data_IF_966399593906
#
_entry.id   IF_966399593906
#
_cell.length_a   1.000
_cell.length_b   1.000
_cell.length_c   1.000
_cell.angle_alpha   90.00
_cell.angle_beta   90.00
_cell.angle_gamma   90.00
#
_symmetry.space_group_name_H-M   'P 1'
#
loop_
_entity.id
_entity.type
_entity.pdbx_description
1 polymer ?
#
# COMPACT_ATOMS: atom_id res chain seq x y z
N UNK A 1 9.22 -1.64 5.81
CA UNK A 1 8.97 -1.83 4.36
C UNK A 1 10.51 -2.74 4.00
N UNK A 2 11.91 -1.88 4.34
CA UNK A 2 12.56 -2.33 4.19
C UNK A 2 12.92 -3.75 4.74
N UNK A 3 12.70 -4.04 6.18
CA UNK A 3 13.16 -5.04 7.47
C UNK A 3 12.14 -6.16 6.67
N UNK A 4 11.03 -6.04 6.05
CA UNK A 4 10.38 -6.99 5.48
C UNK A 4 11.06 -7.97 4.09
N UNK A 5 11.31 -6.77 3.61
CA UNK A 5 12.30 -7.41 1.99
C UNK A 5 13.48 -8.13 2.61
N UNK A 6 14.09 -7.31 3.43
CA UNK A 6 15.20 -8.31 3.72
C UNK A 6 15.18 -9.39 4.86
N UNK A 7 13.86 -9.45 5.48
CA UNK A 7 13.62 -11.05 6.12
C UNK A 7 12.91 -12.05 5.26
N UNK A 8 12.66 -11.37 4.10
CA UNK A 8 12.34 -12.72 3.07
C UNK A 8 13.50 -12.54 1.84
N UNK A 9 14.34 -11.60 2.43
CA UNK A 9 15.26 -12.11 1.13
C UNK A 9 15.48 -11.41 -0.44
N UNK A 10 14.25 -10.90 -0.44
CA UNK A 10 13.40 -10.21 -1.41
C UNK A 10 13.83 -8.35 -1.69
N UNK A 11 13.89 -8.04 -3.13
CA UNK A 11 14.26 -6.45 -2.99
C UNK A 11 13.24 -6.15 -2.65
N UNK A 12 14.07 -4.50 -2.26
CA UNK A 12 12.98 -3.76 -1.92
C UNK A 12 12.28 -3.24 -2.90
N UNK A 13 10.54 -3.38 -2.79
CA UNK A 13 9.93 -2.92 -3.55
C UNK A 13 9.53 -1.31 -3.86
N UNK A 14 9.77 -1.10 -5.28
CA UNK A 14 9.73 0.24 -5.75
C UNK A 14 7.93 0.84 -5.84
N UNK A 15 8.06 1.73 -5.10
CA UNK A 15 6.49 2.58 -5.08
C UNK A 15 6.11 3.21 -6.40
N UNK A 16 4.88 2.02 -7.17
CA UNK A 16 4.23 2.19 -7.96
C UNK A 16 3.40 2.60 -7.61
N UNK A 17 3.06 4.32 -8.46
CA UNK A 17 1.50 5.25 -8.48
C UNK A 17 0.51 3.99 -8.74
N UNK A 18 -0.48 4.03 -7.57
CA UNK A 18 -1.69 2.92 -8.59
C UNK A 18 -2.50 3.80 -9.15
N UNK A 19 -3.14 3.41 -10.13
CA UNK A 19 -4.25 4.09 -11.44
C UNK A 19 -5.10 3.08 -11.46
N UNK A 20 -6.64 3.88 -10.93
CA UNK A 20 -8.22 3.42 -10.96
C UNK A 20 -8.21 2.07 -12.11
N UNK A 21 -8.33 1.05 -11.60
CA UNK A 21 -8.64 0.04 -13.05
C UNK A 21 -7.55 -0.65 -13.59
N UNK A 22 -6.49 0.00 -12.98
CA UNK A 22 -4.91 -0.99 -13.47
C UNK A 22 -4.79 -2.47 -12.87
N UNK A 23 -4.47 -3.56 -13.70
CA UNK A 23 -4.67 -4.89 -13.14
C UNK A 23 -3.34 -5.06 -12.19
N UNK A 24 -3.56 -5.63 -10.79
CA UNK A 24 -2.41 -6.26 -10.17
C UNK A 24 -2.70 -7.37 -10.08
N UNK A 25 -1.73 -8.34 -10.04
CA UNK A 25 -1.51 -9.56 -10.01
C UNK A 25 -1.20 -9.39 -8.78
N UNK A 26 -1.72 -9.44 -7.53
CA UNK A 26 -2.12 -9.60 -6.14
C UNK A 26 -2.27 -11.06 -5.40
N UNK A 27 -1.18 -11.91 -5.32
CA UNK A 27 -1.22 -13.34 -4.53
C UNK A 27 -1.42 -13.14 -3.37
N UNK A 28 -0.81 -12.05 -2.16
CA UNK A 28 -0.49 -12.07 -0.77
C UNK A 28 -0.27 -10.67 -0.71
N UNK A 29 -1.32 -10.05 -0.02
CA UNK A 29 -1.39 -8.54 0.97
C UNK A 29 0.04 -8.91 2.18
N UNK A 30 0.90 -8.08 2.51
CA UNK A 30 2.30 -8.05 3.21
C UNK A 30 1.74 -7.23 4.15
N UNK A 31 1.56 -5.88 3.65
CA UNK A 31 1.48 -4.85 4.60
C UNK A 31 0.47 -3.87 4.54
N UNK A 32 -0.28 -3.08 4.39
CA UNK A 32 -0.68 -1.98 4.41
C UNK A 32 -0.53 -1.03 5.78
N UNK A 33 -0.62 0.71 4.92
CA UNK A 33 -0.26 1.18 6.04
C UNK A 33 -1.76 1.66 5.99
N UNK A 34 -2.12 2.06 7.70
CA UNK A 34 -3.18 2.41 7.95
C UNK A 34 -3.57 4.04 7.22
N UNK A 35 -4.60 3.64 6.72
CA UNK A 35 -4.81 5.71 6.56
C UNK A 35 -4.86 6.33 7.73
N UNK A 36 -4.26 7.14 7.36
CA UNK A 36 -4.01 8.08 8.55
C UNK A 36 -5.49 8.48 9.55
N UNK A 37 -5.12 8.93 10.57
CA UNK A 37 -6.98 9.75 11.22
C UNK A 37 -6.45 11.20 10.53
N UNK A 38 -5.80 11.22 10.03
CA UNK A 38 -6.06 12.92 9.21
C UNK A 38 -7.46 12.72 8.15
N UNK A 39 -7.92 13.75 7.96
CA UNK A 39 -9.23 13.96 7.43
C UNK A 39 -8.87 14.17 5.89
N UNK A 40 -9.77 13.72 4.90
CA UNK A 40 -9.60 14.15 3.84
C UNK A 40 -8.88 12.78 2.52
N UNK A 41 -8.77 13.40 1.56
CA UNK A 41 -7.99 12.07 0.75
C UNK A 41 -6.20 11.96 0.89
N UNK A 42 -6.30 10.99 1.96
CA UNK A 42 -4.16 10.43 2.06
C UNK A 42 -4.07 9.53 1.03
N UNK A 43 -3.30 9.44 1.17
CA UNK A 43 -2.27 8.82 0.51
C UNK A 43 -1.80 7.37 1.49
N UNK A 44 -2.27 6.09 0.96
CA UNK A 44 -2.01 5.24 1.35
C UNK A 44 -0.61 4.22 0.52
N UNK A 45 -0.26 3.12 1.15
CA UNK A 45 0.70 2.30 0.78
C UNK A 45 0.39 1.10 0.60
N UNK A 46 0.61 0.13 0.40
CA UNK A 46 0.11 -1.38 0.19
C UNK A 46 1.14 -2.05 -0.69
N UNK A 47 1.83 -3.14 0.35
CA UNK A 47 2.96 -3.92 -0.41
C UNK A 47 2.27 -5.39 -0.56
N UNK A 48 2.11 -5.91 -1.12
CA UNK A 48 1.94 -6.95 -1.44
C UNK A 48 2.88 -7.97 -2.60
N UNK A 49 3.29 -9.16 -2.52
CA UNK A 49 3.19 -10.50 -3.15
C UNK A 49 2.27 -10.70 -4.28
N UNK A 50 3.53 -10.85 -5.69
CA UNK A 50 2.47 -10.92 -7.24
C UNK A 50 3.09 -12.60 -6.90
N UNK A 51 1.90 -12.90 -8.49
CA UNK A 51 2.15 -14.67 -8.62
C UNK A 51 3.74 -15.15 -9.20
N UNK A 52 4.39 -14.24 -9.53
CA UNK A 52 5.80 -14.32 -9.48
C UNK A 52 6.55 -14.79 -8.14
N UNK A 53 6.45 -14.04 -6.99
CA UNK A 53 6.60 -13.67 -5.66
C UNK A 53 7.55 -13.00 -5.42
N UNK A 54 7.57 -11.68 -6.33
CA UNK A 54 8.33 -10.60 -6.39
C UNK A 54 7.48 -9.45 -5.48
N UNK A 55 7.75 -8.50 -4.48
CA UNK A 55 7.05 -7.72 -3.54
C UNK A 55 7.17 -6.48 -4.89
N UNK A 56 5.62 -5.87 -4.31
CA UNK A 56 5.52 -4.76 -4.73
C UNK A 56 4.66 -3.54 -4.06
N UNK A 57 5.03 -2.38 -4.42
CA UNK A 57 4.64 -1.26 -3.37
C UNK A 57 3.44 -0.58 -3.82
N UNK A 58 2.39 -0.33 -3.86
CA UNK A 58 1.38 0.59 -4.51
C UNK A 58 1.52 1.66 -3.31
N UNK A 59 1.17 2.77 -4.35
CA UNK A 59 0.87 4.21 -3.43
C UNK A 59 -0.75 4.61 -3.80
N UNK A 60 -1.72 4.73 -3.37
CA UNK A 60 -3.23 4.66 -3.64
C UNK A 60 -3.60 5.95 -2.95
N UNK A 61 -4.43 6.43 -3.04
CA UNK A 61 -5.07 7.37 -2.17
C UNK A 61 -7.00 7.04 -1.89
N UNK A 62 -6.52 6.95 -0.24
CA UNK A 62 -8.07 6.73 0.65
C UNK A 62 -8.46 8.07 1.48
N UNK A 63 -9.76 7.81 1.67
CA UNK A 63 -10.04 8.58 2.57
C UNK A 63 -9.85 8.44 3.97
N UNK A 64 -9.41 9.55 4.29
CA UNK A 64 -9.33 9.09 5.85
C UNK A 64 -9.86 9.53 6.92
N UNK A 65 -10.29 9.18 7.94
CA UNK A 65 -11.10 8.75 8.90
C UNK A 65 -11.65 9.53 9.74
N UNK A 66 -10.28 10.60 9.85
CA UNK A 66 -10.06 11.39 11.09
C UNK A 66 -10.87 12.62 10.67
N UNK A 67 -11.93 12.89 9.95
CA UNK A 67 -12.72 13.73 9.89
C UNK A 67 -13.64 14.30 11.08
N UNK A 68 -13.13 14.93 11.94
CA UNK A 68 -14.41 15.32 12.98
C UNK A 68 -15.43 15.33 12.58
N UNK A 69 -16.97 14.52 13.05
CA UNK A 69 -18.66 15.17 12.47
C UNK A 69 -18.72 16.35 13.19
N UNK A 70 -19.03 16.76 12.27
CA UNK A 70 -19.02 18.90 12.35
C UNK A 70 -20.01 18.96 13.69
N UNK A 71 -19.31 19.63 14.39
CA UNK A 71 -19.95 20.41 15.77
C UNK A 71 -21.12 20.79 15.61
#
# INVERSE_FOLDING_TARGET
MAQYAETQGKAVPDVKHYKYGMNLDIAKVVSVTPSSSACGVVPARMTYEDSQGELHTIEYRVQGFGCPHGG
#
